data_IF_757266676105
#
_entry.id   IF_757266676105
#
_cell.length_a   1.000
_cell.length_b   1.000
_cell.length_c   1.000
_cell.angle_alpha   90.00
_cell.angle_beta   90.00
_cell.angle_gamma   90.00
#
_symmetry.space_group_name_H-M   'P 1'
#
loop_
_entity.id
_entity.type
_entity.pdbx_description
1 polymer ?
#
# COMPACT_ATOMS: atom_id res chain seq x y z
N UNK A 1 -1.51 21.52 -7.62
CA UNK A 1 -1.34 20.54 -7.13
C UNK A 1 -1.00 19.00 -7.94
N UNK A 2 -1.25 19.24 -9.24
CA UNK A 2 -1.22 18.06 -10.04
C UNK A 2 0.65 17.85 -10.57
N UNK A 3 1.09 19.27 -10.47
CA UNK A 3 2.46 19.32 -10.92
C UNK A 3 3.45 18.80 -10.17
N UNK A 4 3.08 18.41 -8.63
CA UNK A 4 3.95 18.41 -7.54
C UNK A 4 3.93 16.75 -7.26
N UNK A 5 2.78 15.90 -7.66
CA UNK A 5 2.74 14.58 -7.98
C UNK A 5 3.82 14.02 -9.04
N UNK A 6 3.85 14.63 -10.11
CA UNK A 6 4.51 13.78 -11.01
C UNK A 6 5.75 14.15 -10.54
N UNK A 7 6.35 15.56 -10.22
CA UNK A 7 7.42 15.72 -9.32
C UNK A 7 7.82 14.61 -8.43
N UNK A 8 7.40 13.94 -7.41
CA UNK A 8 7.71 13.43 -5.78
C UNK A 8 7.84 11.31 -7.00
N UNK A 9 6.70 11.56 -7.92
CA UNK A 9 7.33 10.06 -8.74
C UNK A 9 8.06 10.01 -8.97
N UNK A 10 9.10 11.45 -9.88
CA UNK A 10 10.53 11.35 -10.74
C UNK A 10 11.40 11.13 -9.74
N UNK A 11 11.31 11.71 -8.85
CA UNK A 11 12.61 11.73 -7.90
C UNK A 11 12.38 10.29 -7.12
N UNK A 12 11.24 9.86 -6.63
CA UNK A 12 11.35 8.44 -6.10
C UNK A 12 12.02 7.84 -6.88
N UNK A 13 11.51 7.53 -8.04
CA UNK A 13 12.61 7.03 -9.89
C UNK A 13 13.83 7.10 -9.77
N UNK A 14 13.76 8.24 -9.66
CA UNK A 14 15.61 8.75 -9.76
C UNK A 14 16.34 7.96 -8.16
N UNK A 15 15.32 8.09 -7.40
CA UNK A 15 16.11 7.18 -6.04
C UNK A 15 16.02 5.86 -6.64
N UNK A 16 15.09 5.18 -6.45
CA UNK A 16 15.04 3.69 -7.10
C UNK A 16 16.19 3.63 -7.98
N UNK A 17 16.47 4.27 -9.36
CA UNK A 17 17.43 4.00 -10.49
C UNK A 17 18.26 3.81 -9.66
N UNK A 18 18.91 5.05 -9.06
CA UNK A 18 20.09 5.01 -8.47
C UNK A 18 20.34 3.69 -7.06
N UNK A 19 19.21 3.29 -6.72
CA UNK A 19 19.28 2.33 -5.98
C UNK A 19 20.00 0.74 -6.62
N UNK A 20 19.66 1.11 -7.57
CA UNK A 20 20.04 -0.09 -8.69
C UNK A 20 21.32 -0.66 -9.43
N UNK A 21 22.39 -0.12 -8.74
CA UNK A 21 23.26 -0.30 -8.83
C UNK A 21 23.63 -1.62 -8.54
N UNK A 22 24.33 -2.82 -9.34
CA UNK A 22 24.27 -4.22 -8.75
C UNK A 22 25.19 -4.87 -7.82
N UNK A 23 25.53 -3.78 -6.66
CA UNK A 23 26.30 -4.01 -5.40
C UNK A 23 25.99 -3.28 -4.02
N UNK A 24 24.57 -2.43 -4.16
CA UNK A 24 23.66 -1.92 -2.89
C UNK A 24 22.60 -2.16 -2.93
N UNK A 25 21.73 -2.87 -2.95
CA UNK A 25 20.37 -2.86 -2.25
C UNK A 25 20.24 -1.77 -1.03
N UNK A 26 19.07 -0.43 -1.21
CA UNK A 26 19.24 -0.26 0.13
C UNK A 26 18.41 -1.26 1.12
N UNK A 27 19.12 -0.94 2.29
CA UNK A 27 18.07 -1.52 3.78
C UNK A 27 16.89 -1.34 4.00
N UNK A 28 16.30 -0.06 3.40
CA UNK A 28 14.74 -0.02 3.81
C UNK A 28 14.33 1.13 2.33
N UNK A 29 13.10 0.26 2.02
CA UNK A 29 12.38 0.55 0.67
C UNK A 29 10.94 1.62 1.30
N UNK A 30 10.92 2.73 1.52
CA UNK A 30 10.11 4.08 1.45
C UNK A 30 8.89 3.80 0.23
N UNK A 31 8.01 3.14 0.69
CA UNK A 31 6.42 3.79 -0.46
C UNK A 31 5.80 5.09 -0.22
N UNK A 32 5.76 5.94 -0.34
CA UNK A 32 4.86 7.40 -0.14
C UNK A 32 3.52 7.02 -0.58
N UNK A 33 2.91 8.09 -0.36
CA UNK A 33 1.44 7.87 0.03
C UNK A 33 1.01 8.87 -1.78
N UNK A 34 0.13 8.68 -1.90
CA UNK A 34 -0.49 9.11 -3.47
C UNK A 34 -1.51 8.16 -3.91
N UNK A 35 -1.43 7.95 -5.51
CA UNK A 35 -2.38 6.72 -6.32
C UNK A 35 -1.84 6.02 -5.93
N UNK A 36 -2.71 4.57 -5.69
CA UNK A 36 -1.62 3.21 -5.53
C UNK A 36 -1.63 2.81 -6.87
N UNK A 37 -3.14 3.24 -7.72
CA UNK A 37 -2.97 2.06 -9.24
C UNK A 37 -1.86 2.50 -9.88
N UNK A 38 -1.95 4.04 -9.87
CA UNK A 38 -0.95 5.17 -10.72
C UNK A 38 0.69 4.64 -10.31
N UNK A 39 0.91 4.36 -8.78
CA UNK A 39 2.34 3.72 -8.37
C UNK A 39 2.62 2.09 -9.06
N UNK A 40 1.20 1.51 -9.49
CA UNK A 40 2.16 0.41 -9.36
C UNK A 40 1.89 0.04 -10.93
N UNK A 41 1.37 0.73 -11.81
CA UNK A 41 1.42 1.68 -13.04
C UNK A 41 2.91 2.07 -13.76
N UNK A 42 3.66 2.69 -12.94
CA UNK A 42 5.09 3.15 -13.02
C UNK A 42 5.69 2.03 -12.14
N UNK A 43 5.70 1.58 -11.59
CA UNK A 43 6.86 -0.11 -11.09
C UNK A 43 6.39 -0.72 -13.02
N UNK A 44 5.12 -0.97 -13.31
CA UNK A 44 5.32 -1.60 -14.38
C UNK A 44 6.19 -1.45 -15.19
N UNK A 45 5.77 0.44 -15.82
CA UNK A 45 6.42 1.16 -16.72
C UNK A 45 7.92 1.18 -16.87
N UNK A 46 8.47 0.99 -15.69
CA UNK A 46 10.11 0.94 -15.19
C UNK A 46 10.64 -0.07 -15.30
N UNK A 47 9.80 -1.24 -15.28
CA UNK A 47 10.68 -2.60 -14.86
C UNK A 47 10.81 -2.50 -13.55
N UNK A 48 10.35 -2.18 -12.68
CA UNK A 48 11.07 -2.23 -10.79
C UNK A 48 10.29 -3.30 -10.75
N UNK A 49 9.98 -4.26 -10.91
CA UNK A 49 8.62 -5.47 -10.10
C UNK A 49 9.62 -6.38 -9.80
N UNK A 50 10.81 -6.79 -10.64
CA UNK A 50 11.46 -8.19 -10.19
C UNK A 50 12.73 -7.19 -9.47
N UNK A 51 13.39 -6.09 -9.75
CA UNK A 51 14.31 -5.54 -8.49
C UNK A 51 13.21 -4.88 -6.61
N UNK A 52 12.18 -5.10 -6.82
CA UNK A 52 11.50 -5.05 -5.66
C UNK A 52 11.34 -6.28 -5.01
N UNK A 53 11.12 -7.25 -5.98
CA UNK A 53 10.85 -8.56 -5.26
C UNK A 53 12.04 -9.62 -4.87
N UNK A 54 13.42 -8.83 -5.30
CA UNK A 54 14.69 -9.42 -5.06
C UNK A 54 15.05 -8.82 -3.49
N UNK A 55 14.16 -7.24 -3.10
CA UNK A 55 14.80 -6.75 -1.75
C UNK A 55 14.71 -7.61 -0.44
N UNK A 56 15.55 -7.80 0.19
CA UNK A 56 15.24 -8.71 1.44
C UNK A 56 15.67 -7.91 2.74
N UNK A 57 15.84 -6.44 2.44
CA UNK A 57 15.57 -5.42 3.88
C UNK A 57 14.20 -5.01 4.23
N UNK A 58 14.08 -3.83 4.32
CA UNK A 58 12.88 -3.29 5.35
C UNK A 58 12.20 -2.88 4.15
N UNK A 59 10.97 -3.16 4.43
CA UNK A 59 9.53 -2.09 3.84
C UNK A 59 8.69 -1.62 4.21
N UNK A 60 8.33 -0.08 4.16
CA UNK A 60 7.82 0.89 5.00
C UNK A 60 6.89 1.42 3.51
N UNK A 61 5.71 1.84 4.23
CA UNK A 61 4.40 2.39 3.20
C UNK A 61 3.65 3.35 4.32
N UNK A 62 3.18 4.53 3.20
CA UNK A 62 2.39 5.49 3.90
C UNK A 62 0.80 5.46 3.50
N UNK A 63 -0.31 5.33 3.21
CA UNK A 63 -1.57 5.48 2.57
C UNK A 63 -1.60 4.61 1.53
N UNK A 64 -1.27 5.06 0.29
CA UNK A 64 -1.12 3.99 -1.18
C UNK A 64 0.87 3.50 -0.96
N UNK A 65 1.39 3.76 -0.79
CA UNK A 65 2.38 3.21 -0.07
C UNK A 65 2.15 2.02 0.53
N UNK A 66 1.19 1.87 1.68
CA UNK A 66 0.85 0.63 2.88
C UNK A 66 -0.44 -0.21 1.75
N UNK A 67 -0.90 -0.09 0.89
CA UNK A 67 -1.57 -1.14 0.14
C UNK A 67 -1.24 -1.59 -0.75
N UNK A 68 -0.51 -0.99 -1.77
CA UNK A 68 0.30 -1.75 -2.71
C UNK A 68 1.31 -2.94 -2.21
N UNK A 69 1.85 -3.25 -1.31
CA UNK A 69 2.35 -3.96 -0.54
C UNK A 69 1.59 -5.19 -0.19
N UNK A 70 0.16 -5.46 -0.78
CA UNK A 70 -1.07 -6.10 -0.49
C UNK A 70 -1.15 -6.76 -1.50
N UNK A 71 -1.19 -8.43 -2.12
CA UNK A 71 -1.11 -9.08 -3.37
C UNK A 71 -2.29 -8.79 -3.94
N UNK A 72 -3.41 -8.45 -3.31
CA UNK A 72 -4.86 -7.44 -3.67
C UNK A 72 -4.74 -6.62 -2.98
N UNK A 73 -5.66 -5.94 -3.04
CA UNK A 73 -5.79 -4.34 -2.19
C UNK A 73 -7.24 -3.87 -2.90
N UNK A 74 -7.97 -3.26 -1.90
CA UNK A 74 -9.50 -2.38 -2.45
C UNK A 74 -9.21 -1.07 -2.51
N UNK A 75 -9.69 -0.43 -2.93
CA UNK A 75 -10.03 1.36 -2.72
C UNK A 75 -11.69 1.22 -2.27
N UNK A 76 -11.66 2.35 -1.25
CA UNK A 76 -13.27 2.26 -0.67
C UNK A 76 -13.25 3.54 -2.15
N UNK A 77 -14.76 3.86 -2.21
CA UNK A 77 -14.99 5.15 -2.74
C UNK A 77 -15.09 6.67 -2.40
N UNK A 78 -14.28 7.43 -3.45
CA UNK A 78 -13.92 8.37 -2.29
C UNK A 78 -13.24 9.76 -3.82
N UNK A 79 -13.14 10.98 -3.47
CA UNK A 79 -12.99 12.04 -4.75
C UNK A 79 -12.07 11.37 -5.83
N UNK A 80 -11.27 11.06 -5.35
CA UNK A 80 -10.03 9.91 -6.42
C UNK A 80 -10.63 8.93 -7.11
N UNK A 81 -11.73 7.97 -6.37
CA UNK A 81 -12.04 6.81 -7.07
C UNK A 81 -13.33 6.90 -6.74
N UNK A 82 -14.10 6.80 -7.70
CA UNK A 82 -15.70 7.24 -7.39
C UNK A 82 -16.45 5.67 -7.66
N UNK A 83 -15.94 4.34 -7.37
CA UNK A 83 -15.94 3.21 -7.59
C UNK A 83 -15.11 2.19 -6.79
N UNK A 84 -16.02 1.61 -5.95
CA UNK A 84 -15.05 0.33 -5.09
C UNK A 84 -14.43 -0.49 -5.83
N UNK A 85 -13.63 -0.82 -5.66
CA UNK A 85 -12.35 -2.07 -6.99
C UNK A 85 -11.81 -2.52 -6.15
N UNK A 86 -11.39 -3.97 -6.58
CA UNK A 86 -9.82 -4.38 -6.16
C UNK A 86 -9.11 -4.04 -7.20
N UNK A 87 -7.71 -3.78 -6.75
CA UNK A 87 -6.45 -3.63 -7.91
C UNK A 87 -5.38 -5.26 -7.20
N UNK A 88 -4.41 -5.23 -8.30
CA UNK A 88 -3.52 -5.83 -8.13
C UNK A 88 -2.30 -4.92 -7.67
N UNK A 89 -1.68 -6.03 -6.23
CA UNK A 89 -0.20 -4.77 -5.68
C UNK A 89 1.14 -5.74 -5.69
N UNK A 90 1.71 -5.95 -5.20
CA UNK A 90 3.18 -6.24 -4.45
C UNK A 90 3.17 -7.36 -3.62
N UNK A 91 3.00 -8.39 -3.99
CA UNK A 91 2.74 -10.04 -2.81
C UNK A 91 3.60 -10.14 -2.01
N UNK A 92 4.08 -9.22 -1.21
CA UNK A 92 4.65 -9.02 0.13
C UNK A 92 3.84 -9.58 1.35
N UNK A 93 2.37 -9.06 1.33
CA UNK A 93 1.39 -9.29 1.82
C UNK A 93 -0.27 -10.19 1.51
N UNK A 94 -0.28 -10.84 1.79
CA UNK A 94 -1.51 -11.63 1.62
C UNK A 94 -2.25 -12.38 2.48
N UNK A 95 -2.22 -12.09 3.32
CA UNK A 95 -2.90 -12.93 4.90
C UNK A 95 -4.12 -11.71 4.97
N UNK A 96 -4.56 -10.16 4.50
CA UNK A 96 -5.33 -9.51 4.87
C UNK A 96 -5.25 -8.47 4.21
N UNK A 97 -6.88 -7.28 4.65
CA UNK A 97 -6.81 -6.01 3.42
C UNK A 97 -6.32 -5.17 4.52
N UNK A 98 -6.31 -3.88 4.24
CA UNK A 98 -5.68 -2.25 4.70
C UNK A 98 -6.71 -1.99 4.37
N UNK A 99 -8.05 -0.88 5.37
CA UNK A 99 -8.84 0.25 5.12
C UNK A 99 -8.09 1.09 5.19
N UNK A 100 -7.50 2.06 4.43
CA UNK A 100 -6.57 2.94 5.17
C UNK A 100 -7.13 4.73 4.93
N UNK A 101 -6.48 5.83 6.20
CA UNK A 101 -7.63 6.85 6.26
C UNK A 101 -9.12 6.29 7.11
N UNK A 102 -8.97 5.02 7.54
CA UNK A 102 -10.08 5.27 7.98
C UNK A 102 -11.01 5.76 8.95
N UNK A 103 -11.96 7.00 8.74
CA UNK A 103 -12.81 7.60 9.66
C UNK A 103 -13.97 6.93 10.36
N UNK A 104 -14.51 5.88 9.70
CA UNK A 104 -15.72 5.29 10.24
C UNK A 104 -16.76 5.79 9.23
N UNK A 105 -16.61 6.18 8.46
CA UNK A 105 -17.82 6.77 7.47
C UNK A 105 -18.31 5.45 7.03
N UNK A 106 -20.03 5.65 6.50
CA UNK A 106 -20.63 4.60 5.79
C UNK A 106 -20.13 3.72 4.55
N UNK A 107 -19.39 4.85 3.62
CA UNK A 107 -18.95 4.51 2.54
C UNK A 107 -17.72 3.19 3.22
N UNK A 108 -16.65 3.65 3.91
CA UNK A 108 -15.69 2.68 4.21
C UNK A 108 -16.24 1.45 5.07
N UNK A 109 -16.86 1.60 5.91
CA UNK A 109 -17.94 0.29 6.26
C UNK A 109 -18.61 -0.54 5.45
N UNK A 110 -18.83 0.01 4.28
CA UNK A 110 -20.26 -1.18 3.62
C UNK A 110 -18.55 -1.65 2.52
N UNK A 111 -17.62 -0.78 2.25
CA UNK A 111 -16.45 -1.26 1.94
C UNK A 111 -15.80 -2.69 2.14
N UNK A 112 -15.51 -2.43 3.41
CA UNK A 112 -14.84 -3.46 4.52
C UNK A 112 -16.28 -4.32 4.52
N UNK A 113 -17.65 -4.65 4.60
CA UNK A 113 -18.06 -5.80 4.67
C UNK A 113 -18.13 -6.93 3.52
N UNK A 114 -17.86 -5.57 2.10
CA UNK A 114 -18.26 -6.30 1.21
C UNK A 114 -16.75 -6.79 1.32
N UNK A 115 -15.43 -6.41 1.43
CA UNK A 115 -14.53 -7.69 1.76
C UNK A 115 -14.45 -8.38 2.25
N UNK A 116 -15.20 -8.69 3.42
CA UNK A 116 -15.00 -9.53 4.29
C UNK A 116 -16.07 -10.40 3.85
N UNK A 117 -17.26 -10.34 3.12
CA UNK A 117 -18.18 -11.02 2.33
C UNK A 117 -17.07 -11.67 1.27
N UNK A 118 -16.97 -11.04 -0.20
CA UNK A 118 -16.15 -11.38 -0.60
C UNK A 118 -14.87 -12.40 -0.79
N UNK A 119 -14.08 -12.23 0.37
CA UNK A 119 -12.63 -13.13 0.46
C UNK A 119 -12.78 -13.31 1.75
N UNK A 120 -13.05 -13.43 2.76
CA UNK A 120 -13.28 -14.39 3.93
C UNK A 120 -12.00 -13.72 4.86
N UNK A 121 -10.92 -12.36 4.53
CA UNK A 121 -10.09 -12.66 5.50
C UNK A 121 -10.38 -11.28 6.16
N UNK A 122 -9.26 -10.71 7.09
CA UNK A 122 -9.58 -9.51 7.95
C UNK A 122 -9.27 -8.47 7.75
N UNK A 123 -9.66 -7.42 7.74
CA UNK A 123 -9.27 -5.85 7.16
C UNK A 123 -8.85 -5.38 8.64
N UNK A 124 -7.42 -4.65 8.38
CA UNK A 124 -7.24 -4.10 9.96
C UNK A 124 -7.52 -2.01 8.75
N UNK A 125 -8.47 -1.70 9.70
CA UNK A 125 -8.35 -0.22 9.29
C UNK A 125 -7.57 0.72 9.75
N UNK A 126 -6.71 1.28 9.23
CA UNK A 126 -5.96 2.33 9.91
C UNK A 126 -6.45 3.47 9.99
N UNK A 127 -6.56 4.35 10.83
CA UNK A 127 -6.03 5.82 11.15
C UNK A 127 -5.24 6.83 10.58
N UNK A 128 -5.16 8.03 9.87
CA UNK A 128 -4.60 8.88 9.38
C UNK A 128 -3.08 9.05 9.90
N UNK A 129 -3.49 9.42 10.88
CA UNK A 129 -1.85 9.62 11.48
C UNK A 129 -1.28 8.78 12.77
N UNK A 130 -2.20 7.76 13.29
CA UNK A 130 -1.90 7.04 14.41
C UNK A 130 -2.06 5.46 14.41
N UNK A 131 -2.10 5.14 13.24
CA UNK A 131 -2.49 3.45 13.02
C UNK A 131 -1.35 2.88 12.08
N UNK A 132 -0.56 1.99 12.52
CA UNK A 132 0.33 0.98 11.86
C UNK A 132 0.11 -0.17 11.80
N UNK A 133 0.19 -0.79 10.52
CA UNK A 133 0.94 -2.75 10.93
C UNK A 133 2.17 -2.61 10.65
N UNK A 134 2.50 -3.37 11.70
CA UNK A 134 3.94 -4.28 11.74
C UNK A 134 3.71 -5.69 11.57
N UNK A 135 4.73 -5.88 10.56
CA UNK A 135 4.80 -7.64 9.84
C UNK A 135 5.84 -7.97 9.62
N UNK A 136 6.99 -8.57 10.86
CA UNK A 136 8.09 -9.28 10.67
C UNK A 136 8.13 -11.33 11.06
N UNK A 137 8.39 -11.27 10.06
CA UNK A 137 8.45 -13.20 9.84
C UNK A 137 7.18 -13.56 9.76
N UNK A 138 6.05 -12.94 9.52
CA UNK A 138 4.93 -13.66 9.87
C UNK A 138 4.00 -13.29 10.74
N UNK A 139 4.91 -12.87 11.76
CA UNK A 139 3.91 -11.77 13.41
C UNK A 139 3.94 -10.86 12.75
N UNK A 140 2.19 -10.69 13.23
CA UNK A 140 1.44 -9.52 12.97
C UNK A 140 1.60 -8.45 14.22
N UNK A 141 1.78 -7.24 14.22
CA UNK A 141 1.72 -6.53 15.95
C UNK A 141 0.94 -4.87 14.82
N UNK A 142 0.09 -4.26 15.46
CA UNK A 142 -0.60 -3.56 15.54
C UNK A 142 -0.45 -2.29 16.72
N UNK A 143 0.12 -1.08 15.90
CA UNK A 143 0.02 -0.13 16.59
C UNK A 143 -0.95 1.06 16.34
N UNK A 144 -0.71 1.45 17.76
CA UNK A 144 -1.90 3.15 17.43
C UNK A 144 -3.45 2.10 17.26
N UNK A 145 -3.71 3.69 16.72
CA UNK A 145 -5.62 3.44 16.21
C UNK A 145 -5.83 2.15 14.76
N UNK A 146 -5.74 1.45 15.34
CA UNK A 146 -6.13 -0.11 14.07
C UNK A 146 -7.39 -0.50 14.94
N UNK A 147 -8.86 -0.36 13.75
CA UNK A 147 -9.79 -1.33 14.42
C UNK A 147 -9.34 -2.41 12.98
N UNK A 148 -10.14 -3.69 13.82
CA UNK A 148 -10.27 -4.93 13.42
C UNK A 148 -11.52 -5.41 13.16
N UNK A 149 -11.76 -5.73 11.65
CA UNK A 149 -13.02 -6.42 11.11
C UNK A 149 -12.56 -8.02 10.76
N UNK A 150 -13.26 -8.62 11.08
CA UNK A 150 -13.10 -10.18 10.59
C UNK A 150 -13.73 -11.16 11.82
#
# INVERSE_FOLDING_TARGET
MLKDAANITTELLAVLRRMVSPKKMADIIYFLGGLPDRMMDRIKEFDLYDILMQHDGILMGYSAGAVIQLAEYHLSPDDDYPEFKYYEGLPYLNDFYMEVHYEGTAVQDESIQRVLAERGKTVYATAVRSGAILVDNGNLKLLGDVKVFG
#
